data_IF_784467055267
#
_entry.id   IF_784467055267
#
_cell.length_a   1.000
_cell.length_b   1.000
_cell.length_c   1.000
_cell.angle_alpha   90.00
_cell.angle_beta   90.00
_cell.angle_gamma   90.00
#
_symmetry.space_group_name_H-M   'P 1'
#
loop_
_entity.id
_entity.type
_entity.pdbx_description
1 polymer ?
#
# COMPACT_ATOMS: atom_id res chain seq x y z
N UNK A 1 9.92 -9.62 7.55
CA UNK A 1 9.72 -8.20 6.33
C UNK A 1 10.77 -7.77 5.57
N UNK A 2 11.61 -7.32 6.46
CA UNK A 2 13.37 -6.74 5.93
C UNK A 2 13.93 -7.98 5.28
N UNK A 3 13.64 -9.05 6.10
CA UNK A 3 14.18 -10.29 5.00
C UNK A 3 14.16 -10.81 3.12
N UNK A 4 12.73 -9.89 3.45
CA UNK A 4 11.93 -10.05 1.77
C UNK A 4 12.17 -8.36 1.27
N UNK A 5 12.70 -7.56 1.98
CA UNK A 5 13.12 -6.03 1.04
C UNK A 5 12.06 -5.01 1.38
N UNK A 6 11.16 -5.27 2.59
CA UNK A 6 10.57 -4.19 3.17
C UNK A 6 11.11 -3.16 4.52
N UNK A 7 11.15 -2.26 3.89
CA UNK A 7 12.65 -1.70 4.95
C UNK A 7 10.95 -0.72 5.94
N UNK A 8 11.23 -0.06 7.21
CA UNK A 8 10.66 0.10 7.93
C UNK A 8 9.74 1.77 7.35
N UNK A 9 8.18 1.69 7.87
CA UNK A 9 7.95 2.55 7.09
C UNK A 9 7.61 4.19 7.78
N UNK A 10 8.43 4.41 8.66
CA UNK A 10 8.66 5.22 9.20
C UNK A 10 10.16 6.16 8.04
N UNK A 11 11.09 5.37 7.53
CA UNK A 11 11.79 5.49 6.42
C UNK A 11 11.54 6.10 4.99
N UNK A 12 10.19 5.57 4.86
CA UNK A 12 9.31 6.10 3.78
C UNK A 12 9.98 7.87 3.44
N UNK A 13 10.30 7.92 1.87
CA UNK A 13 10.03 9.31 1.56
C UNK A 13 9.27 10.44 1.74
N UNK A 14 7.85 9.85 2.02
CA UNK A 14 6.58 10.95 2.12
C UNK A 14 6.15 10.77 3.21
N UNK A 15 7.12 10.33 4.39
CA UNK A 15 6.43 9.79 5.67
C UNK A 15 6.45 11.32 6.30
N UNK A 16 7.28 12.58 5.75
CA UNK A 16 6.87 14.03 6.31
C UNK A 16 5.39 14.61 6.40
N UNK A 17 5.05 14.32 5.74
CA UNK A 17 3.62 14.01 5.53
C UNK A 17 2.41 13.89 6.70
N UNK A 18 3.13 12.50 7.48
CA UNK A 18 2.48 11.76 8.50
C UNK A 18 2.64 12.05 9.64
N UNK A 19 4.19 11.92 9.71
CA UNK A 19 5.13 12.12 10.98
C UNK A 19 5.57 12.89 11.56
N UNK A 20 6.31 13.35 12.28
CA UNK A 20 7.53 14.21 12.62
C UNK A 20 8.30 13.77 13.35
N UNK A 21 9.79 13.91 13.46
CA UNK A 21 10.51 13.12 14.39
C UNK A 21 11.53 14.61 14.97
N UNK A 22 11.45 14.09 16.16
CA UNK A 22 11.64 14.85 17.23
C UNK A 22 13.30 14.48 17.28
N UNK A 23 13.94 14.98 16.51
CA UNK A 23 15.79 14.81 16.71
C UNK A 23 16.48 15.00 18.25
N UNK A 24 15.88 16.10 18.61
CA UNK A 24 16.39 16.41 19.95
C UNK A 24 16.06 15.52 20.89
N UNK A 25 14.96 14.25 20.95
CA UNK A 25 14.39 13.29 21.91
C UNK A 25 15.60 12.44 21.46
N UNK A 26 16.08 12.11 20.20
CA UNK A 26 16.75 11.06 19.90
C UNK A 26 18.36 10.72 20.57
N UNK A 27 18.83 9.79 21.10
CA UNK A 27 19.81 9.21 21.45
C UNK A 27 21.08 9.50 20.57
N UNK A 28 22.55 10.17 20.91
CA UNK A 28 22.85 10.63 20.12
C UNK A 28 23.88 9.26 19.34
N UNK A 29 23.99 9.52 18.01
CA UNK A 29 24.38 8.24 17.17
C UNK A 29 23.04 7.29 16.51
N UNK A 30 22.30 7.56 17.46
CA UNK A 30 20.88 6.86 16.29
C UNK A 30 19.69 8.01 15.71
N UNK A 31 20.46 8.67 15.23
CA UNK A 31 19.48 9.51 14.12
C UNK A 31 19.75 8.81 12.75
N UNK A 32 20.81 7.86 12.54
CA UNK A 32 20.78 6.80 11.43
C UNK A 32 19.52 6.22 11.11
N UNK A 33 19.25 5.74 12.32
CA UNK A 33 17.52 4.86 11.99
C UNK A 33 16.47 5.83 11.69
N UNK A 34 16.35 6.76 11.72
CA UNK A 34 15.26 7.57 10.81
C UNK A 34 15.94 8.33 9.82
N UNK A 35 16.75 7.74 8.92
CA UNK A 35 17.12 8.25 7.55
C UNK A 35 16.45 8.05 6.74
N UNK A 36 15.38 8.69 5.89
CA UNK A 36 14.62 8.75 4.81
C UNK A 36 15.52 7.77 3.88
N UNK A 37 14.73 6.82 3.57
CA UNK A 37 14.92 6.28 2.09
C UNK A 37 14.82 7.02 0.42
N UNK A 38 15.62 7.27 -0.04
CA UNK A 38 15.29 7.95 -0.97
C UNK A 38 14.20 7.50 -2.35
N UNK A 39 13.30 8.09 -3.05
CA UNK A 39 12.33 7.77 -4.22
C UNK A 39 13.14 6.63 -5.09
N UNK A 40 14.12 7.06 -5.55
CA UNK A 40 15.02 5.97 -6.69
C UNK A 40 15.21 4.08 -5.66
N UNK A 41 15.49 4.52 -4.57
CA UNK A 41 15.65 2.92 -3.74
C UNK A 41 14.03 2.81 -3.36
N UNK A 42 13.55 3.56 -3.03
CA UNK A 42 12.14 2.57 -2.35
C UNK A 42 11.08 2.52 -3.25
N UNK A 43 9.66 1.72 -3.50
CA UNK A 43 8.67 1.75 -4.83
C UNK A 43 7.79 1.70 -3.45
N UNK A 44 7.05 2.51 -3.55
CA UNK A 44 5.27 2.78 -2.58
C UNK A 44 4.31 1.74 -3.26
N UNK A 45 4.44 1.58 -4.05
CA UNK A 45 3.46 0.67 -4.60
C UNK A 45 2.05 1.10 -4.49
N UNK A 46 1.44 2.22 -4.50
CA UNK A 46 0.70 2.57 -3.73
C UNK A 46 0.06 2.79 -3.12
N UNK A 47 0.30 2.10 -2.31
CA UNK A 47 0.13 1.69 -1.16
C UNK A 47 0.02 3.15 0.14
N UNK A 48 -0.72 3.19 0.81
CA UNK A 48 -1.18 4.39 1.94
C UNK A 48 -0.46 4.01 2.70
N UNK A 49 0.25 5.56 3.63
CA UNK A 49 1.57 4.94 5.11
C UNK A 49 0.54 4.33 6.12
N UNK A 50 1.31 3.35 6.75
CA UNK A 50 0.53 2.83 7.55
C UNK A 50 0.67 2.98 8.89
N UNK A 51 0.31 3.93 9.75
CA UNK A 51 0.41 3.97 11.16
C UNK A 51 0.89 2.68 12.22
N UNK A 52 0.11 1.88 11.57
CA UNK A 52 0.08 0.58 12.60
C UNK A 52 0.93 -0.78 11.95
N UNK A 53 1.54 -0.30 10.47
CA UNK A 53 2.50 -1.47 9.79
C UNK A 53 3.50 -2.38 10.67
N UNK A 54 3.48 -3.21 11.22
CA UNK A 54 4.33 -3.98 11.70
C UNK A 54 5.99 -3.58 11.62
N UNK A 55 6.39 -2.92 10.20
CA UNK A 55 7.46 -2.32 10.15
C UNK A 55 7.42 -0.74 10.49
N UNK A 56 6.43 -0.23 11.48
CA UNK A 56 6.33 0.88 11.51
C UNK A 56 7.06 1.06 13.18
N UNK A 57 8.25 1.92 13.15
CA UNK A 57 8.71 2.24 15.36
C UNK A 57 7.88 2.57 15.95
N UNK A 58 7.67 2.33 17.78
CA UNK A 58 7.08 2.94 18.03
C UNK A 58 7.62 4.15 18.47
N UNK A 59 6.59 5.41 18.81
CA UNK A 59 7.02 6.55 18.57
C UNK A 59 8.16 7.35 19.77
N UNK A 60 8.59 5.97 20.99
CA UNK A 60 9.87 6.35 21.42
C UNK A 60 11.06 5.31 20.93
N UNK A 61 10.96 4.98 20.15
CA UNK A 61 12.35 3.96 19.89
C UNK A 61 13.45 5.10 19.86
N UNK A 62 14.24 4.86 20.09
CA UNK A 62 15.95 5.54 20.12
C UNK A 62 15.35 6.71 21.13
N UNK A 63 14.95 6.89 22.13
CA UNK A 63 14.52 8.23 22.57
C UNK A 63 15.33 7.99 24.05
N UNK A 64 16.05 9.01 24.19
CA UNK A 64 16.77 9.25 25.23
C UNK A 64 15.87 8.97 26.45
N UNK A 65 16.79 8.03 26.90
CA UNK A 65 16.22 7.80 28.40
C UNK A 65 15.60 8.75 29.44
N UNK A 66 14.75 9.26 29.63
CA UNK A 66 13.71 10.18 31.30
C UNK A 66 14.18 9.40 32.71
N UNK A 67 15.38 9.42 33.43
CA UNK A 67 15.26 8.67 34.24
C UNK A 67 14.40 9.10 35.49
N UNK A 68 13.32 10.25 35.63
CA UNK A 68 12.54 10.78 36.44
C UNK A 68 11.00 10.19 35.85
N UNK A 69 10.91 9.62 35.21
CA UNK A 69 9.63 9.50 34.32
C UNK A 69 10.26 7.74 33.60
N UNK A 70 11.16 7.18 33.86
CA UNK A 70 11.95 5.72 33.85
C UNK A 70 11.16 5.62 32.59
N UNK A 71 10.86 6.11 31.27
CA UNK A 71 10.57 6.46 29.87
C UNK A 71 11.24 6.89 29.15
N UNK A 72 11.60 6.21 27.80
CA UNK A 72 12.28 6.92 26.93
C UNK A 72 11.38 8.09 26.47
N UNK A 73 11.97 8.98 25.61
CA UNK A 73 11.31 10.69 25.19
C UNK A 73 10.84 10.34 23.70
N UNK A 74 10.02 10.87 23.98
CA UNK A 74 8.93 10.94 22.42
C UNK A 74 10.33 10.83 20.92
N UNK A 75 10.33 10.35 20.07
CA UNK A 75 11.36 10.47 18.96
C UNK A 75 10.58 10.74 17.50
N UNK A 76 9.27 10.44 17.69
CA UNK A 76 8.50 10.51 16.48
C UNK A 76 6.97 10.86 17.14
N UNK A 77 6.10 12.12 16.21
CA UNK A 77 4.87 12.51 16.88
C UNK A 77 4.09 11.88 15.31
N UNK A 78 2.49 11.39 15.28
CA UNK A 78 1.85 11.53 14.24
C UNK A 78 1.07 12.82 13.81
N UNK A 79 1.12 13.51 12.53
CA UNK A 79 0.76 14.70 11.92
C UNK A 79 -0.94 14.40 12.40
N UNK A 80 -1.06 13.48 12.16
CA UNK A 80 -2.78 13.05 12.13
C UNK A 80 -3.05 13.04 14.11
N UNK A 81 -4.61 13.95 13.91
CA UNK A 81 -4.74 13.57 15.71
C UNK A 81 -5.38 12.15 16.27
N UNK A 82 -5.60 11.52 17.33
CA UNK A 82 -5.70 10.75 17.27
C UNK A 82 -5.22 9.44 17.07
N UNK A 83 -4.19 9.47 16.70
CA UNK A 83 -2.89 8.14 16.09
C UNK A 83 -2.21 8.26 17.22
N UNK A 84 -1.59 7.04 17.74
CA UNK A 84 -0.37 7.03 18.69
C UNK A 84 0.16 5.77 18.25
N UNK A 85 1.81 5.84 18.49
CA UNK A 85 2.19 5.38 17.74
C UNK A 85 3.06 3.80 18.65
N UNK A 86 2.58 2.82 18.91
CA UNK A 86 3.04 1.99 19.74
C UNK A 86 3.48 0.97 19.30
N UNK A 87 4.25 -0.42 19.59
CA UNK A 87 5.04 -1.58 18.87
C UNK A 87 3.61 -2.27 18.24
N UNK A 88 3.49 -2.51 16.82
CA UNK A 88 2.47 -3.32 16.61
C UNK A 88 3.32 -4.99 16.13
N UNK A 89 2.61 -5.67 16.64
CA UNK A 89 2.81 -7.29 16.54
C UNK A 89 2.13 -8.32 15.48
N UNK A 90 1.38 -7.42 14.84
CA UNK A 90 0.76 -8.26 13.87
C UNK A 90 0.75 -7.18 12.12
N UNK A 91 0.39 -8.44 11.34
CA UNK A 91 0.50 -7.48 10.00
C UNK A 91 -1.03 -6.88 9.83
N UNK A 92 -0.71 -5.89 9.16
CA UNK A 92 -2.16 -4.90 8.80
C UNK A 92 -1.90 -5.48 7.33
N UNK A 93 -3.35 -5.26 6.52
CA UNK A 93 -3.54 -5.42 5.41
C UNK A 93 -2.99 -4.84 4.30
N UNK A 94 -2.20 -3.99 4.69
CA UNK A 94 -1.48 -3.06 3.97
C UNK A 94 0.11 -3.66 4.53
N UNK A 95 0.74 -4.42 5.09
CA UNK A 95 1.39 -5.26 4.59
C UNK A 95 1.68 -6.59 4.33
N UNK A 96 0.12 -6.77 4.04
CA UNK A 96 0.27 -8.13 3.57
C UNK A 96 -0.07 -7.91 2.04
N UNK A 97 -0.49 -7.08 1.63
CA UNK A 97 -1.00 -6.43 -0.02
C UNK A 97 0.68 -6.33 -0.58
N UNK A 98 1.68 -5.67 0.82
CA UNK A 98 3.06 -5.02 0.10
C UNK A 98 3.82 -6.81 -0.01
N UNK A 99 3.39 -7.69 0.70
CA UNK A 99 4.27 -8.93 0.64
C UNK A 99 3.37 -9.31 -0.36
N UNK A 100 2.01 -9.68 -0.70
CA UNK A 100 1.52 -9.97 -1.99
C UNK A 100 2.45 -9.30 -3.25
N UNK A 101 2.52 -7.71 -3.39
CA UNK A 101 2.95 -7.43 -4.41
C UNK A 101 4.46 -7.81 -4.36
N UNK A 102 5.10 -7.62 -3.65
CA UNK A 102 6.79 -8.49 -3.70
C UNK A 102 6.78 -9.61 -3.89
N UNK A 103 5.98 -10.57 -2.89
CA UNK A 103 6.04 -11.90 -3.44
C UNK A 103 5.83 -12.77 -4.62
N UNK A 104 4.94 -11.41 -5.80
CA UNK A 104 4.18 -11.62 -6.77
C UNK A 104 3.05 -12.72 -6.31
N UNK A 105 2.23 -12.92 -4.97
CA UNK A 105 1.39 -13.73 -4.65
C UNK A 105 0.11 -13.47 -5.28
N UNK A 106 -0.50 -14.47 -6.26
CA UNK A 106 -1.73 -14.56 -6.29
C UNK A 106 -2.78 -15.17 -5.30
N UNK A 107 -2.99 -14.19 -4.55
CA UNK A 107 -4.09 -14.76 -3.52
C UNK A 107 -5.02 -15.59 -4.53
N UNK A 108 -5.29 -16.46 -3.77
CA UNK A 108 -6.89 -17.74 -4.27
C UNK A 108 -7.33 -17.28 -3.30
N UNK A 109 -8.58 -15.97 -3.87
CA UNK A 109 -9.88 -15.63 -3.48
C UNK A 109 -9.83 -13.58 -3.24
N UNK A 110 -9.82 -12.61 -3.42
CA UNK A 110 -11.11 -12.13 -3.49
C UNK A 110 -11.18 -11.84 -5.53
N UNK A 111 -11.57 -12.56 -6.02
CA UNK A 111 -11.78 -11.86 -7.74
C UNK A 111 -13.16 -11.20 -6.86
N UNK A 112 -12.53 -9.75 -7.08
CA UNK A 112 -12.95 -8.86 -7.43
C UNK A 112 -12.99 -8.71 -9.09
N UNK A 113 -13.73 -9.63 -9.66
CA UNK A 113 -14.47 -9.51 -10.96
C UNK A 113 -15.02 -8.44 -11.16
N UNK A 114 -13.90 -7.26 -11.87
CA UNK A 114 -14.31 -6.34 -12.78
C UNK A 114 -12.76 -5.49 -13.37
N UNK A 115 -11.79 -6.38 -14.23
CA UNK A 115 -11.75 -5.07 -15.09
C UNK A 115 -12.57 -4.84 -16.15
N UNK A 116 -13.45 -4.98 -15.88
CA UNK A 116 -14.99 -3.97 -16.33
C UNK A 116 -15.85 -3.26 -15.59
N UNK A 117 -14.98 -1.58 -15.96
CA UNK A 117 -15.87 -0.74 -15.66
C UNK A 117 -15.83 0.46 -16.57
N UNK A 118 -16.60 1.28 -16.35
CA UNK A 118 -16.41 2.44 -17.19
C UNK A 118 -15.27 3.38 -16.64
N UNK A 119 -14.68 4.12 -17.63
CA UNK A 119 -13.73 5.09 -17.62
C UNK A 119 -14.30 6.16 -17.65
N UNK A 120 -15.51 6.81 -17.95
CA UNK A 120 -16.63 7.89 -17.88
C UNK A 120 -17.63 8.01 -17.33
N UNK A 121 -18.05 8.69 -16.37
CA UNK A 121 -19.20 9.08 -15.61
C UNK A 121 -20.69 9.20 -16.48
N UNK A 122 -20.36 9.39 -17.96
CA UNK A 122 -21.54 9.62 -18.73
C UNK A 122 -22.10 8.47 -19.36
N UNK A 123 -21.51 7.13 -19.20
CA UNK A 123 -21.52 6.50 -20.07
C UNK A 123 -22.77 5.29 -20.14
N UNK A 124 -23.84 5.64 -19.03
CA UNK A 124 -25.22 5.68 -18.97
C UNK A 124 -25.99 6.46 -20.12
N UNK A 125 -25.53 7.74 -20.45
CA UNK A 125 -26.41 8.77 -21.07
C UNK A 125 -25.94 8.47 -22.70
N UNK A 126 -24.58 7.82 -22.64
CA UNK A 126 -23.71 7.94 -24.14
C UNK A 126 -24.59 6.38 -24.54
N UNK A 127 -24.61 5.22 -23.76
CA UNK A 127 -25.90 4.41 -24.12
C UNK A 127 -27.25 4.53 -24.51
N UNK A 128 -28.08 5.54 -23.63
CA UNK A 128 -29.10 6.09 -24.56
C UNK A 128 -28.81 6.51 -25.55
N UNK A 129 -27.74 7.34 -26.04
CA UNK A 129 -27.94 8.24 -27.44
C UNK A 129 -27.13 7.17 -28.37
N UNK A 130 -27.21 5.70 -28.06
CA UNK A 130 -26.90 4.68 -29.26
C UNK A 130 -25.34 4.89 -29.01
N UNK A 131 -24.48 5.52 -28.50
CA UNK A 131 -22.97 5.22 -28.65
C UNK A 131 -21.97 4.03 -28.53
N UNK A 132 -23.17 2.55 -27.73
CA UNK A 132 -22.72 1.63 -28.01
C UNK A 132 -22.11 0.66 -29.56
N UNK A 133 -23.36 1.24 -29.98
CA UNK A 133 -23.95 0.57 -31.51
C UNK A 133 -23.70 1.00 -32.90
N UNK A 134 -22.44 2.04 -32.34
CA UNK A 134 -22.46 2.93 -33.36
C UNK A 134 -21.00 3.13 -33.44
N UNK A 135 -20.80 2.65 -35.30
CA UNK A 135 -19.81 1.97 -35.95
C UNK A 135 -18.96 3.05 -35.89
N UNK A 136 -18.88 4.06 -36.06
CA UNK A 136 -17.95 5.24 -35.88
C UNK A 136 -16.88 5.44 -34.25
N UNK A 137 -17.95 5.03 -33.33
CA UNK A 137 -17.58 4.89 -31.66
C UNK A 137 -17.24 3.33 -31.13
N UNK A 138 -16.88 2.06 -32.18
CA UNK A 138 -17.40 1.51 -31.41
C UNK A 138 -15.98 1.02 -30.66
N UNK A 139 -14.42 1.20 -31.27
CA UNK A 139 -13.41 1.60 -30.22
C UNK A 139 -13.50 2.42 -28.90
N UNK A 140 -14.13 3.66 -29.12
CA UNK A 140 -13.88 4.06 -27.82
C UNK A 140 -14.80 3.76 -27.13
N UNK A 141 -16.31 3.18 -27.34
CA UNK A 141 -17.16 2.50 -26.45
C UNK A 141 -16.53 1.34 -25.79
N UNK A 142 -15.58 0.45 -26.28
CA UNK A 142 -14.90 -0.52 -25.87
C UNK A 142 -13.55 -0.18 -24.85
N UNK A 143 -13.26 1.09 -24.86
CA UNK A 143 -12.25 1.23 -23.96
C UNK A 143 -12.86 1.81 -22.98
N UNK A 144 -13.59 2.95 -22.93
CA UNK A 144 -14.22 4.12 -21.99
C UNK A 144 -15.61 3.58 -21.55
N UNK A 145 -16.71 2.81 -22.09
CA UNK A 145 -17.52 2.02 -21.84
C UNK A 145 -18.04 0.99 -21.45
N UNK A 146 -16.88 0.38 -21.25
CA UNK A 146 -16.95 -1.58 -21.77
C UNK A 146 -18.22 -1.95 -20.45
N UNK A 147 -18.45 -1.22 -19.47
CA UNK A 147 -18.95 -2.27 -18.40
C UNK A 147 -20.84 -1.62 -18.67
N UNK A 148 -21.07 -0.20 -18.94
CA UNK A 148 -22.56 -0.02 -19.22
C UNK A 148 -22.50 -0.45 -20.83
N UNK A 149 -21.81 -0.19 -22.03
CA UNK A 149 -22.37 -1.06 -23.26
C UNK A 149 -21.96 -2.65 -23.05
N UNK A 150 -21.49 -3.43 -22.20
CA UNK A 150 -21.45 -4.83 -22.14
C UNK A 150 -20.54 -5.76 -22.89
N UNK A 151 -19.49 -4.76 -22.72
CA UNK A 151 -18.20 -5.39 -23.76
C UNK A 151 -17.11 -6.08 -22.57
N UNK A 152 -17.69 -6.47 -21.50
CA UNK A 152 -16.95 -7.39 -20.42
C UNK A 152 -15.96 -9.17 -20.78
N UNK A 153 -16.87 -9.58 -21.54
CA UNK A 153 -16.62 -10.83 -22.04
C UNK A 153 -15.59 -11.79 -23.20
N UNK A 154 -14.24 -10.63 -23.60
CA UNK A 154 -13.99 -10.99 -24.78
C UNK A 154 -12.08 -10.58 -23.88
N UNK A 155 -12.09 -10.88 -23.02
CA UNK A 155 -10.93 -11.10 -22.13
C UNK A 155 -10.36 -12.23 -21.61
N UNK A 156 -9.37 -13.63 -22.07
CA UNK A 156 -9.28 -14.45 -22.15
C UNK A 156 -8.43 -14.49 -21.46
N UNK A 157 -7.32 -15.52 -20.38
CA UNK A 157 -5.91 -15.46 -19.82
C UNK A 157 -6.21 -17.08 -19.51
N UNK A 158 -5.85 -18.22 -19.93
CA UNK A 158 -5.14 -19.03 -20.07
C UNK A 158 -4.28 -19.35 -18.39
N UNK A 159 -4.50 -19.93 -17.34
CA UNK A 159 -3.61 -19.48 -15.78
C UNK A 159 -2.54 -20.51 -16.06
N UNK A 160 -1.02 -19.91 -15.78
CA UNK A 160 -0.20 -20.68 -15.45
C UNK A 160 -0.06 -21.26 -14.31
N UNK A 161 0.17 -22.92 -13.86
CA UNK A 161 -0.39 -23.12 -12.54
C UNK A 161 0.77 -23.20 -11.40
N UNK A 162 2.00 -22.52 -12.35
CA UNK A 162 3.34 -22.59 -11.53
C UNK A 162 3.33 -21.49 -10.43
N UNK A 163 3.10 -20.17 -10.68
CA UNK A 163 3.26 -19.34 -9.68
C UNK A 163 2.57 -19.52 -8.67
N UNK A 164 1.40 -20.15 -8.35
CA UNK A 164 0.78 -20.36 -6.96
C UNK A 164 1.23 -21.06 -5.92
N UNK A 165 2.72 -21.81 -6.33
CA UNK A 165 2.94 -22.51 -5.31
C UNK A 165 3.87 -21.85 -4.26
N UNK A 166 4.58 -20.51 -4.47
CA UNK A 166 5.93 -20.08 -3.80
C UNK A 166 4.97 -19.13 -2.65
N UNK A 167 3.64 -18.86 -2.41
CA UNK A 167 3.12 -18.04 -1.57
C UNK A 167 2.51 -18.63 -0.29
N UNK A 168 2.27 -19.83 -0.40
CA UNK A 168 1.80 -20.74 0.83
C UNK A 168 2.75 -20.88 1.72
N UNK A 169 4.13 -20.83 1.64
CA UNK A 169 5.26 -20.62 2.41
C UNK A 169 5.36 -19.49 3.26
N UNK A 170 5.37 -18.52 3.15
CA UNK A 170 5.69 -17.13 3.32
C UNK A 170 4.45 -16.69 4.59
N UNK A 171 3.50 -17.11 4.27
CA UNK A 171 2.52 -16.71 5.67
C UNK A 171 2.59 -18.10 6.85
N UNK A 172 3.64 -18.66 6.94
CA UNK A 172 3.21 -19.99 7.98
C UNK A 172 4.57 -19.20 9.08
N UNK A 173 4.16 -18.26 9.87
CA UNK A 173 4.94 -17.90 10.94
C UNK A 173 3.94 -17.36 11.93
#
# INVERSE_FOLDING_TARGET
MHAIGIEHEHQRPDRDTYIRILSNNVEPGQMINFEKIPYDEVNLHGIPYDYRSIMHYDGSAFGKYNFATRKRLPTMVPLKPGITLIDNFALTENDKEKLDIIGKCRRPGNKKNSTCQDHDLNCETYKISGFCTHKFYENTAKEICKASCGFCNDSGTQLDETLSKECKDIVRF
#
